data_IF_454408603327
#
_entry.id   IF_454408603327
#
_cell.length_a   1.000
_cell.length_b   1.000
_cell.length_c   1.000
_cell.angle_alpha   90.00
_cell.angle_beta   90.00
_cell.angle_gamma   90.00
#
_symmetry.space_group_name_H-M   'P 1'
#
loop_
_entity.id
_entity.type
_entity.pdbx_description
1 polymer ?
#
# COMPACT_ATOMS: atom_id res chain seq x y z
N UNK A 1 49.76 -30.71 -35.30
CA UNK A 1 49.27 -31.18 -34.14
C UNK A 1 48.85 -29.60 -32.91
N UNK A 2 49.50 -28.36 -33.65
CA UNK A 2 49.11 -27.34 -33.08
C UNK A 2 47.20 -26.75 -32.51
N UNK A 3 46.82 -27.53 -33.61
CA UNK A 3 45.36 -27.31 -33.85
C UNK A 3 44.46 -27.49 -32.52
N UNK A 4 45.12 -28.61 -31.86
CA UNK A 4 43.97 -29.38 -30.33
C UNK A 4 43.91 -28.76 -29.23
N UNK A 5 45.05 -28.31 -29.42
CA UNK A 5 45.01 -27.49 -27.70
C UNK A 5 44.54 -26.00 -27.98
N UNK A 6 44.24 -25.54 -29.09
CA UNK A 6 43.77 -24.25 -29.01
C UNK A 6 41.90 -24.22 -28.89
N UNK A 7 41.34 -25.72 -29.30
CA UNK A 7 39.70 -25.86 -29.39
C UNK A 7 39.94 -26.35 -27.92
N UNK A 8 40.88 -27.13 -27.10
CA UNK A 8 40.80 -27.51 -25.65
C UNK A 8 40.56 -25.87 -24.71
N UNK A 9 41.44 -24.98 -24.93
CA UNK A 9 41.46 -23.78 -24.51
C UNK A 9 40.28 -22.95 -24.82
N UNK A 10 39.72 -23.11 -25.70
CA UNK A 10 38.72 -22.22 -25.78
C UNK A 10 37.34 -22.93 -25.27
N UNK A 11 37.15 -23.93 -25.48
CA UNK A 11 36.21 -25.05 -24.59
C UNK A 11 36.16 -24.58 -22.92
N UNK A 12 37.65 -24.41 -22.52
CA UNK A 12 37.95 -24.43 -20.97
C UNK A 12 37.45 -22.56 -21.04
N UNK A 13 37.51 -21.92 -21.72
CA UNK A 13 37.12 -20.77 -21.04
C UNK A 13 35.46 -20.33 -21.26
N UNK A 14 34.74 -21.44 -22.34
CA UNK A 14 33.74 -21.00 -22.80
C UNK A 14 32.90 -21.76 -21.47
N UNK A 15 33.27 -23.28 -21.26
CA UNK A 15 33.21 -23.33 -19.51
C UNK A 15 32.54 -21.96 -18.39
N UNK A 16 34.10 -21.32 -17.88
CA UNK A 16 34.16 -20.39 -17.02
C UNK A 16 33.21 -18.99 -18.02
N UNK A 17 32.53 -19.02 -18.22
CA UNK A 17 31.54 -17.24 -18.28
C UNK A 17 30.20 -17.99 -18.26
N UNK A 18 29.92 -19.46 -18.06
CA UNK A 18 28.86 -20.26 -17.77
C UNK A 18 28.98 -20.42 -16.44
N UNK A 19 29.76 -19.62 -15.65
CA UNK A 19 29.84 -20.54 -14.27
C UNK A 19 29.72 -18.88 -13.97
N UNK A 20 29.51 -17.89 -14.48
CA UNK A 20 29.73 -16.28 -13.56
C UNK A 20 28.25 -15.86 -13.92
N UNK A 21 27.11 -15.55 -13.46
CA UNK A 21 26.34 -15.11 -12.92
C UNK A 21 24.55 -15.79 -12.35
N UNK A 22 24.89 -16.19 -10.94
CA UNK A 22 24.16 -16.29 -10.22
C UNK A 22 23.94 -15.10 -9.18
N UNK A 23 23.70 -14.26 -9.29
CA UNK A 23 23.93 -12.99 -8.50
C UNK A 23 22.43 -13.60 -8.15
N UNK A 24 22.57 -14.70 -7.08
CA UNK A 24 20.98 -14.63 -6.10
C UNK A 24 21.00 -13.52 -5.05
N UNK A 25 21.00 -11.93 -5.36
CA UNK A 25 20.88 -11.16 -4.85
C UNK A 25 19.29 -11.90 -3.85
N UNK A 26 20.29 -12.49 -2.45
CA UNK A 26 19.34 -12.93 -1.39
C UNK A 26 18.20 -11.42 -1.28
N UNK A 27 17.38 -10.98 -1.47
CA UNK A 27 16.14 -10.22 -1.41
C UNK A 27 16.12 -10.99 0.03
N UNK A 28 16.18 -10.37 1.00
CA UNK A 28 16.04 -10.27 2.58
C UNK A 28 14.64 -10.66 2.61
N UNK A 29 13.44 -11.67 2.18
CA UNK A 29 12.17 -10.84 2.41
C UNK A 29 12.62 -11.63 3.56
N UNK A 30 11.46 -10.19 4.27
CA UNK A 30 10.70 -10.69 5.67
C UNK A 30 9.89 -11.06 5.28
N UNK A 31 9.77 -12.40 5.23
CA UNK A 31 8.33 -13.37 5.00
C UNK A 31 7.85 -13.98 5.96
N UNK A 32 6.63 -13.76 6.56
CA UNK A 32 5.47 -14.01 7.42
C UNK A 32 6.30 -15.41 7.42
N UNK A 33 6.91 -15.74 8.67
CA UNK A 33 7.33 -17.41 9.10
C UNK A 33 6.20 -17.80 9.96
N UNK A 34 4.99 -17.34 9.66
CA UNK A 34 3.66 -18.27 10.29
C UNK A 34 3.95 -19.93 9.86
N UNK A 35 3.06 -20.67 10.36
CA UNK A 35 2.86 -22.04 9.99
C UNK A 35 1.42 -21.61 8.94
N UNK A 36 1.03 -20.80 8.12
CA UNK A 36 0.58 -20.57 7.21
C UNK A 36 0.69 -20.75 5.47
N UNK A 37 1.76 -21.59 5.62
CA UNK A 37 1.81 -21.48 4.19
C UNK A 37 0.99 -22.94 3.32
N UNK A 38 0.21 -22.90 2.83
CA UNK A 38 -0.45 -23.49 2.25
C UNK A 38 0.53 -24.22 1.39
N UNK A 39 0.55 -25.81 1.41
CA UNK A 39 1.32 -26.22 0.33
C UNK A 39 1.03 -26.00 -1.04
N UNK A 40 1.98 -25.23 -1.71
CA UNK A 40 1.61 -25.68 -3.45
C UNK A 40 0.71 -24.35 -3.52
N UNK A 41 1.24 -22.83 -2.53
CA UNK A 41 0.15 -21.70 -2.81
C UNK A 41 1.68 -20.87 -2.86
N UNK A 42 1.80 -19.47 -3.35
CA UNK A 42 2.65 -18.35 -3.86
C UNK A 42 1.98 -17.50 -3.00
N UNK A 43 3.16 -16.77 -1.62
CA UNK A 43 3.16 -16.15 -1.15
C UNK A 43 2.86 -14.70 -1.96
N UNK A 44 1.47 -13.63 -2.19
CA UNK A 44 1.82 -12.16 -2.53
C UNK A 44 1.70 -11.31 -1.30
N UNK A 45 2.25 -9.99 -1.19
CA UNK A 45 2.51 -9.19 -0.28
C UNK A 45 1.90 -8.06 -0.73
N UNK A 46 1.31 -6.86 0.29
CA UNK A 46 0.83 -5.91 -0.56
C UNK A 46 1.93 -4.88 -1.57
N UNK A 47 3.26 -4.72 -1.20
CA UNK A 47 4.39 -4.16 -2.04
C UNK A 47 4.11 -4.99 -3.31
N UNK A 48 4.04 -5.99 -3.49
CA UNK A 48 3.93 -6.89 -5.28
C UNK A 48 3.21 -6.06 -5.95
N UNK A 49 1.70 -5.36 -5.48
CA UNK A 49 0.97 -4.56 -5.89
C UNK A 49 0.89 -3.47 -6.26
N UNK A 50 2.12 -2.97 -6.45
CA UNK A 50 2.33 -1.88 -6.90
C UNK A 50 2.70 -1.57 -8.23
N UNK A 51 3.26 -2.99 -8.07
CA UNK A 51 3.91 -3.08 -10.10
C UNK A 51 3.28 -4.65 -10.16
N UNK A 52 1.67 -4.39 -10.60
CA UNK A 52 1.03 -5.51 -11.39
C UNK A 52 2.01 -6.61 -12.04
N UNK A 53 2.68 -5.66 -13.29
CA UNK A 53 3.53 -6.65 -13.77
C UNK A 53 4.22 -7.73 -13.00
N UNK A 54 4.91 -7.56 -11.75
CA UNK A 54 5.08 -8.79 -10.70
C UNK A 54 4.23 -9.73 -10.44
N UNK A 55 2.99 -9.85 -10.29
CA UNK A 55 2.11 -10.48 -10.34
C UNK A 55 1.79 -11.60 -11.41
N UNK A 56 2.15 -11.22 -12.88
CA UNK A 56 1.51 -11.67 -13.91
C UNK A 56 1.80 -13.24 -13.86
N UNK A 57 2.88 -13.61 -13.12
CA UNK A 57 3.19 -15.19 -13.23
C UNK A 57 2.64 -16.03 -12.18
N UNK A 58 1.51 -15.27 -11.23
CA UNK A 58 0.70 -15.85 -10.41
C UNK A 58 -0.90 -15.84 -11.09
N UNK A 59 -0.86 -15.56 -12.33
CA UNK A 59 -2.67 -15.14 -12.33
C UNK A 59 -2.69 -16.72 -12.84
N UNK A 60 -3.95 -16.57 -12.02
CA UNK A 60 -4.82 -18.26 -12.56
C UNK A 60 -4.08 -19.20 -11.38
N UNK A 61 -3.10 -18.60 -10.59
CA UNK A 61 -2.37 -19.75 -9.51
C UNK A 61 -3.17 -19.10 -7.86
N UNK A 62 -2.73 -20.13 -7.35
CA UNK A 62 -3.48 -20.62 -5.79
C UNK A 62 -1.88 -19.38 -4.72
N UNK A 63 -2.82 -18.69 -4.44
CA UNK A 63 -1.78 -17.85 -3.63
C UNK A 63 -2.56 -17.45 -1.94
N UNK A 64 -1.27 -16.87 -1.07
CA UNK A 64 -1.85 -16.52 -0.36
C UNK A 64 -1.33 -15.16 0.43
N UNK A 65 -2.00 -14.18 0.97
CA UNK A 65 -1.66 -13.25 1.57
C UNK A 65 -1.91 -12.71 2.75
N UNK A 66 -1.53 -12.41 3.77
CA UNK A 66 -1.79 -11.83 5.16
C UNK A 66 -1.86 -10.64 5.37
N UNK A 67 -2.85 -10.12 6.19
CA UNK A 67 -3.59 -9.00 6.43
C UNK A 67 -4.66 -8.91 7.27
N UNK A 68 -5.33 -8.13 7.15
CA UNK A 68 -6.88 -7.68 8.47
C UNK A 68 -7.90 -7.36 6.91
N UNK A 69 -9.27 -7.50 7.56
CA UNK A 69 -10.18 -7.87 7.04
C UNK A 69 -10.94 -6.21 7.12
N UNK A 70 -11.12 -5.62 6.24
CA UNK A 70 -11.96 -4.27 6.15
C UNK A 70 -13.48 -4.15 6.80
N UNK A 71 -13.70 -3.80 7.73
CA UNK A 71 -15.00 -3.89 8.30
C UNK A 71 -16.19 -3.76 6.70
N UNK A 72 -15.69 -3.07 5.98
CA UNK A 72 -16.59 -2.94 4.87
C UNK A 72 -16.23 -4.24 3.52
N UNK A 73 -17.73 -4.71 3.85
CA UNK A 73 -17.84 -5.48 2.96
C UNK A 73 -19.15 -6.04 2.04
N UNK A 74 -19.34 -6.56 1.02
CA UNK A 74 -20.94 -7.12 0.39
C UNK A 74 -21.90 -7.11 1.04
N UNK A 75 -22.77 -6.74 0.59
CA UNK A 75 -24.10 -6.81 1.31
C UNK A 75 -24.40 -8.06 2.03
N UNK A 76 -24.39 -9.12 1.32
CA UNK A 76 -24.19 -10.78 1.39
C UNK A 76 -22.92 -11.47 2.13
N UNK A 77 -21.90 -10.62 2.31
CA UNK A 77 -20.38 -10.89 2.86
C UNK A 77 -19.73 -12.02 1.71
N UNK A 78 -20.48 -11.92 0.43
CA UNK A 78 -19.45 -12.84 -0.70
C UNK A 78 -18.25 -12.08 -1.23
N UNK A 79 -18.19 -10.96 -0.68
CA UNK A 79 -16.42 -10.53 -1.20
C UNK A 79 -16.44 -9.67 0.40
N UNK A 80 -15.30 -9.14 0.30
CA UNK A 80 -14.79 -7.88 1.16
C UNK A 80 -13.01 -7.67 0.52
N UNK A 81 -12.74 -7.06 1.80
CA UNK A 81 -11.53 -6.05 1.44
C UNK A 81 -10.29 -6.58 2.63
N UNK A 82 -9.15 -7.24 1.99
CA UNK A 82 -7.84 -7.54 3.03
C UNK A 82 -6.72 -6.41 2.91
N UNK A 83 -6.72 -5.64 4.19
CA UNK A 83 -6.08 -4.48 4.39
C UNK A 83 -4.51 -5.35 4.88
N UNK A 84 -3.33 -4.42 4.68
CA UNK A 84 -2.10 -4.72 5.14
C UNK A 84 -2.05 -4.50 6.97
N UNK A 85 -3.01 -2.99 6.67
CA UNK A 85 -3.16 -2.71 8.60
C UNK A 85 -4.29 -2.73 8.53
N UNK A 86 -4.85 -2.69 10.17
CA UNK A 86 -5.50 -2.90 10.96
C UNK A 86 -6.59 -1.69 10.20
N UNK A 87 -7.88 -1.71 10.06
CA UNK A 87 -8.95 -1.08 9.28
C UNK A 87 -8.81 0.48 10.34
N UNK A 88 -8.82 1.32 9.44
CA UNK A 88 -8.85 2.93 10.63
C UNK A 88 -9.36 3.35 9.51
N UNK A 89 -10.70 4.16 10.38
CA UNK A 89 -11.60 5.03 9.17
C UNK A 89 -11.41 5.91 8.40
N UNK A 90 -10.80 5.41 7.32
CA UNK A 90 -10.26 6.10 5.94
C UNK A 90 -11.48 5.40 4.69
N UNK A 91 -11.69 6.92 4.17
CA UNK A 91 -12.20 6.60 2.88
C UNK A 91 -11.59 6.21 1.83
N UNK A 92 -10.37 6.12 1.67
CA UNK A 92 -9.54 6.28 1.24
C UNK A 92 -8.86 4.69 1.10
N UNK A 93 -9.57 3.71 1.55
CA UNK A 93 -8.38 2.67 1.58
C UNK A 93 -9.33 1.54 0.60
N UNK A 94 -10.29 1.72 -0.09
CA UNK A 94 -10.89 1.13 -0.98
C UNK A 94 -10.12 1.07 -2.36
N UNK A 95 -9.80 -0.28 -2.90
CA UNK A 95 -8.99 -0.89 -3.60
C UNK A 95 -9.88 -0.11 -5.40
N UNK A 96 -9.63 0.97 -5.28
CA UNK A 96 -9.35 1.77 -6.26
C UNK A 96 -9.11 3.34 -7.08
N UNK A 97 -8.30 3.23 -7.54
CA UNK A 97 -7.80 5.00 -8.12
C UNK A 97 -6.99 5.40 -6.86
N UNK A 98 -6.51 4.82 -5.71
CA UNK A 98 -6.18 5.71 -4.73
C UNK A 98 -4.65 5.71 -4.59
N UNK A 99 -3.74 6.88 -4.36
CA UNK A 99 -2.03 6.50 -4.42
C UNK A 99 -1.95 5.50 -3.72
N UNK A 100 -2.41 4.94 -2.88
CA UNK A 100 -2.30 3.91 -1.55
C UNK A 100 -2.71 2.59 -2.08
N UNK A 101 -1.89 1.56 -2.65
CA UNK A 101 -1.89 0.17 -2.61
C UNK A 101 -1.42 -0.64 -1.33
N UNK A 102 -2.57 -0.58 -0.89
CA UNK A 102 -2.75 -0.86 0.88
C UNK A 102 -4.20 -2.47 0.77
N UNK A 103 -4.97 -2.84 -0.49
CA UNK A 103 -6.06 -3.27 -0.37
C UNK A 103 -5.97 -4.09 -1.38
N UNK A 104 -6.55 -5.81 -0.79
CA UNK A 104 -6.89 -6.69 -2.20
C UNK A 104 -8.27 -6.76 -1.97
N UNK A 105 -8.95 -7.09 -3.15
CA UNK A 105 -10.36 -7.56 -3.01
C UNK A 105 -10.32 -9.22 -2.62
N UNK A 106 -11.28 -9.79 -1.87
CA UNK A 106 -11.27 -11.24 -1.82
C UNK A 106 -12.70 -11.76 -2.05
N UNK A 107 -12.92 -12.52 -2.78
CA UNK A 107 -14.39 -13.35 -3.04
C UNK A 107 -14.39 -14.70 -2.46
N UNK A 108 -15.38 -14.71 -1.96
CA UNK A 108 -15.76 -16.58 -1.61
C UNK A 108 -16.32 -16.82 -2.25
N UNK A 109 -15.88 -18.08 -2.15
CA UNK A 109 -16.65 -18.74 -3.02
C UNK A 109 -18.00 -18.93 -3.11
N UNK A 110 -18.38 -19.67 -4.25
CA UNK A 110 -20.26 -19.82 -4.73
C UNK A 110 -20.52 -20.25 -3.60
N UNK A 111 -21.72 -19.28 -3.02
CA UNK A 111 -22.87 -19.71 -1.90
C UNK A 111 -21.79 -19.63 -0.74
N UNK A 112 -20.79 -19.20 -0.55
CA UNK A 112 -20.43 -19.33 0.86
C UNK A 112 -19.94 -17.40 1.34
N UNK A 113 -19.47 -17.60 2.43
CA UNK A 113 -19.06 -16.09 3.34
C UNK A 113 -17.78 -15.87 3.40
N UNK A 114 -17.79 -14.56 3.74
CA UNK A 114 -16.83 -14.38 4.26
C UNK A 114 -17.10 -13.86 5.87
N UNK A 115 -16.58 -14.41 7.22
CA UNK A 115 -16.41 -14.25 8.43
C UNK A 115 -15.84 -12.57 8.52
N UNK A 116 -16.59 -11.64 9.06
CA UNK A 116 -15.79 -10.66 9.85
C UNK A 116 -14.45 -10.97 11.06
N UNK A 117 -13.95 -10.38 11.01
CA UNK A 117 -12.48 -10.82 12.32
C UNK A 117 -11.88 -9.26 11.87
N UNK A 118 -11.37 -9.07 13.65
CA UNK A 118 -10.83 -7.73 13.65
C UNK A 118 -8.94 -8.52 14.32
N UNK A 119 -8.89 -10.17 14.07
CA UNK A 119 -7.71 -10.12 14.06
C UNK A 119 -7.12 -10.31 12.51
N UNK A 120 -6.19 -10.47 12.50
CA UNK A 120 -5.10 -10.37 11.05
C UNK A 120 -5.40 -12.02 10.69
N UNK A 121 -5.55 -12.32 9.78
CA UNK A 121 -5.91 -13.53 8.54
C UNK A 121 -4.94 -14.05 7.79
N UNK A 122 -4.94 -14.67 7.05
CA UNK A 122 -4.14 -15.14 6.21
C UNK A 122 -5.12 -16.04 5.02
N UNK A 123 -5.43 -15.37 4.39
CA UNK A 123 -6.44 -15.72 3.01
C UNK A 123 -5.61 -16.62 2.04
N UNK A 124 -6.57 -17.39 1.79
CA UNK A 124 -5.69 -18.49 0.64
C UNK A 124 -7.04 -18.60 -1.24
N UNK A 125 -6.36 -18.32 -1.79
CA UNK A 125 -7.25 -18.77 -2.92
C UNK A 125 -6.64 -18.27 -4.43
N UNK A 126 -7.41 -18.08 -5.79
CA UNK A 126 -7.18 -17.90 -6.65
C UNK A 126 -6.63 -16.51 -7.44
N UNK A 127 -5.64 -15.87 -7.62
CA UNK A 127 -5.62 -14.72 -7.72
C UNK A 127 -5.73 -14.19 -9.42
N UNK A 128 -6.38 -13.29 -9.87
CA UNK A 128 -6.86 -13.24 -10.55
C UNK A 128 -6.53 -11.43 -11.45
N UNK A 129 -6.04 -11.16 -12.59
CA UNK A 129 -5.36 -10.11 -12.75
C UNK A 129 -6.13 -9.63 -13.84
N UNK A 130 -6.77 -8.14 -14.28
CA UNK A 130 -7.40 -7.58 -15.50
C UNK A 130 -8.44 -7.53 -14.96
N UNK A 131 -9.35 -6.35 -15.87
CA UNK A 131 -10.42 -5.57 -14.81
C UNK A 131 -11.27 -6.22 -14.79
N UNK A 132 -12.28 -6.12 -13.54
CA UNK A 132 -13.18 -6.69 -13.52
C UNK A 132 -13.75 -6.04 -12.57
N UNK A 133 -15.43 -5.52 -13.31
CA UNK A 133 -16.86 -5.09 -12.46
C UNK A 133 -17.18 -5.52 -11.74
N UNK A 134 -17.73 -5.40 -10.37
CA UNK A 134 -18.73 -6.31 -9.76
C UNK A 134 -19.87 -5.77 -10.11
N UNK A 135 -21.30 -6.63 -9.83
CA UNK A 135 -22.70 -6.68 -9.39
C UNK A 135 -22.94 -5.45 -8.51
N UNK A 136 -21.88 -4.17 -8.44
CA UNK A 136 -22.38 -3.30 -7.69
C UNK A 136 -21.69 -1.89 -8.29
N UNK A 137 -20.67 -2.29 -9.48
CA UNK A 137 -20.12 -1.49 -10.22
C UNK A 137 -18.77 -0.76 -9.63
N UNK A 138 -18.58 -1.86 -8.87
CA UNK A 138 -16.97 -1.40 -8.34
C UNK A 138 -15.92 -2.39 -9.31
N UNK A 139 -14.58 -1.24 -9.56
CA UNK A 139 -13.60 -1.84 -10.78
C UNK A 139 -12.58 -2.31 -10.19
N UNK A 140 -11.92 -3.54 -10.48
CA UNK A 140 -10.51 -3.68 -10.11
C UNK A 140 -10.49 -4.36 -10.78
N UNK A 141 -8.61 -4.19 -10.85
CA UNK A 141 -7.36 -4.69 -11.47
C UNK A 141 -6.76 -5.79 -11.08
N UNK A 142 -6.75 -6.23 -10.05
CA UNK A 142 -6.58 -7.73 -9.28
C UNK A 142 -7.73 -7.98 -8.20
N UNK A 143 -7.69 -9.05 -7.96
CA UNK A 143 -8.48 -9.83 -6.80
C UNK A 143 -8.10 -11.56 -6.38
N UNK A 144 -8.68 -11.77 -5.29
CA UNK A 144 -8.34 -13.18 -5.01
C UNK A 144 -9.50 -13.83 -4.85
N UNK A 145 -10.23 -14.59 -5.79
CA UNK A 145 -11.50 -15.52 -6.39
C UNK A 145 -10.89 -16.71 -4.93
N UNK A 146 -12.68 -17.38 -5.02
CA UNK A 146 -12.28 -18.86 -4.61
C UNK A 146 -11.55 -18.42 -2.69
N UNK A 147 -11.86 -17.17 -2.09
CA UNK A 147 -10.88 -17.19 -1.11
C UNK A 147 -11.55 -17.73 -0.03
N UNK A 148 -10.28 -18.04 0.92
CA UNK A 148 -10.80 -19.06 2.57
C UNK A 148 -9.63 -18.29 3.72
N UNK A 149 -10.18 -18.00 4.36
CA UNK A 149 -9.26 -17.42 5.78
C UNK A 149 -9.47 -18.61 6.42
N UNK A 150 -7.92 -17.89 7.58
CA UNK A 150 -7.29 -18.92 8.46
C UNK A 150 -6.88 -17.97 9.54
N UNK A 151 -6.86 -17.47 10.89
CA UNK A 151 -6.63 -16.87 11.44
C UNK A 151 -4.46 -16.85 11.29
N UNK A 152 -4.30 -15.88 11.60
CA UNK A 152 -2.90 -15.63 11.05
C UNK A 152 -2.18 -15.57 12.49
N UNK A 153 -0.82 -16.44 12.25
CA UNK A 153 -0.07 -16.06 13.81
C UNK A 153 1.05 -15.24 13.75
N UNK A 154 0.85 -14.64 14.90
CA UNK A 154 1.01 -13.38 14.60
C UNK A 154 1.98 -12.95 15.83
N UNK A 155 2.50 -14.56 16.50
CA UNK A 155 3.79 -13.84 17.52
C UNK A 155 4.99 -13.37 16.73
N UNK A 156 5.16 -14.12 15.90
CA UNK A 156 6.98 -13.67 15.51
C UNK A 156 6.76 -12.06 14.69
N UNK A 157 5.56 -11.63 14.51
CA UNK A 157 5.42 -10.35 14.49
C UNK A 157 4.96 -8.99 15.03
N UNK A 158 4.72 -9.77 16.92
CA UNK A 158 3.84 -9.01 17.85
C UNK A 158 4.14 -7.91 18.04
N UNK A 159 5.53 -7.25 17.50
CA UNK A 159 5.88 -5.75 18.02
C UNK A 159 5.42 -4.80 16.92
N UNK A 160 5.35 -5.75 15.82
CA UNK A 160 4.97 -5.11 14.29
C UNK A 160 2.88 -4.59 14.63
N UNK A 161 2.75 -5.61 14.95
CA UNK A 161 1.07 -5.66 15.50
C UNK A 161 0.48 -4.52 16.34
N UNK A 162 1.49 -4.63 17.47
CA UNK A 162 1.43 -3.49 18.55
C UNK A 162 1.41 -2.47 18.04
N UNK A 163 3.00 -1.41 17.42
CA UNK A 163 2.99 -0.79 16.64
C UNK A 163 1.62 -0.14 15.95
N UNK A 164 1.11 -0.88 14.84
CA UNK A 164 -0.41 -0.73 14.01
C UNK A 164 -1.31 -0.34 14.70
N UNK A 165 -1.73 -1.17 15.65
CA UNK A 165 -2.80 -0.97 16.80
C UNK A 165 -2.46 0.59 17.55
N UNK A 166 -1.49 0.63 17.80
CA UNK A 166 -1.18 2.02 18.73
C UNK A 166 -1.30 2.88 17.47
N UNK A 167 -0.95 3.12 16.55
CA UNK A 167 -0.84 3.90 14.99
C UNK A 167 -2.70 4.11 14.73
N UNK A 168 -3.38 3.03 15.15
CA UNK A 168 -4.58 3.14 14.53
C UNK A 168 -5.55 4.06 15.21
N UNK A 169 -5.11 3.17 17.00
CA UNK A 169 -5.70 3.90 18.12
C UNK A 169 -5.71 5.50 18.34
N UNK A 170 -4.11 6.08 17.96
CA UNK A 170 -4.09 7.25 17.76
C UNK A 170 -4.48 8.09 16.61
N UNK A 171 -4.90 7.21 16.18
CA UNK A 171 -5.83 7.97 14.13
C UNK A 171 -4.35 8.49 13.55
N UNK A 172 -3.29 8.59 13.42
CA UNK A 172 -2.23 8.81 12.93
C UNK A 172 -2.51 8.99 11.41
N UNK A 173 -2.42 8.06 10.79
CA UNK A 173 -2.39 7.79 9.41
C UNK A 173 -3.47 8.30 9.16
N UNK A 174 -4.78 8.25 9.74
CA UNK A 174 -6.39 8.77 8.92
C UNK A 174 -6.08 10.06 9.29
N UNK A 175 -5.81 10.88 10.29
CA UNK A 175 -5.49 12.29 10.31
C UNK A 175 -4.70 12.74 9.24
N UNK A 176 -3.12 12.44 9.31
CA UNK A 176 -2.72 12.41 8.28
C UNK A 176 -2.72 12.26 6.27
N UNK A 177 -3.80 11.03 5.74
CA UNK A 177 -4.05 11.42 5.00
C UNK A 177 -5.28 12.19 4.64
N UNK A 178 -5.92 12.31 5.51
CA UNK A 178 -7.79 12.77 5.42
C UNK A 178 -7.25 14.52 5.44
N UNK A 179 -6.47 15.06 5.94
CA UNK A 179 -5.84 16.43 5.67
C UNK A 179 -4.67 16.65 4.21
N UNK A 180 -3.93 15.47 3.94
CA UNK A 180 -3.56 15.60 2.73
C UNK A 180 -4.09 15.36 1.36
N UNK A 181 -4.81 14.74 1.73
CA UNK A 181 -6.29 15.11 0.52
C UNK A 181 -7.17 16.18 0.32
N UNK A 182 -7.64 16.93 1.93
CA UNK A 182 -7.85 18.15 1.66
C UNK A 182 -6.78 19.39 0.91
N UNK A 183 -5.26 19.24 1.56
CA UNK A 183 -4.65 20.01 0.24
C UNK A 183 -4.18 19.84 -0.69
N UNK A 184 -4.12 18.29 -1.66
CA UNK A 184 -4.40 18.29 -2.47
C UNK A 184 -5.53 18.21 -3.41
N UNK A 185 -6.85 18.44 -2.97
CA UNK A 185 -8.02 19.11 -3.43
C UNK A 185 -8.35 20.78 -3.61
N UNK A 186 -7.69 21.25 -3.05
CA UNK A 186 -7.42 22.56 -2.84
C UNK A 186 -6.63 23.23 -4.11
N UNK A 187 -5.23 22.13 -4.19
CA UNK A 187 -4.60 22.48 -5.20
C UNK A 187 -5.14 22.04 -6.63
N UNK A 188 -6.47 21.24 -6.75
CA UNK A 188 -7.23 20.52 -7.67
C UNK A 188 -8.35 21.49 -8.01
N UNK A 189 -8.50 22.20 -7.02
CA UNK A 189 -10.32 23.37 -7.51
C UNK A 189 -8.93 24.40 -8.05
N UNK A 190 -8.19 24.59 -7.84
CA UNK A 190 -7.43 25.57 -8.50
C UNK A 190 -8.06 26.03 -10.44
N UNK A 191 -7.74 25.01 -10.69
CA UNK A 191 -7.94 24.89 -12.23
C UNK A 191 -9.33 24.93 -12.94
N UNK A 192 -10.27 24.49 -11.78
CA UNK A 192 -11.76 25.30 -12.16
C UNK A 192 -11.88 26.33 -11.89
N UNK A 193 -11.85 27.05 -10.62
CA UNK A 193 -11.30 28.57 -10.13
C UNK A 193 -10.78 29.87 -11.71
N UNK A 194 -9.63 29.03 -12.07
CA UNK A 194 -8.98 29.64 -13.04
C UNK A 194 -10.08 29.62 -14.55
N UNK A 195 -10.85 28.19 -14.88
CA UNK A 195 -11.97 28.41 -15.89
C UNK A 195 -13.00 29.13 -15.70
N UNK A 196 -13.01 30.59 -14.28
CA UNK A 196 -14.57 31.12 -13.93
C UNK A 196 -15.69 30.32 -13.86
N UNK A 197 -14.97 29.24 -13.15
CA UNK A 197 -15.99 28.46 -11.67
C UNK A 197 -15.79 29.32 -10.26
N UNK A 198 -16.86 29.36 -9.67
CA UNK A 198 -17.09 30.13 -8.25
C UNK A 198 -16.82 29.22 -7.38
N UNK A 199 -15.24 28.42 -7.67
CA UNK A 199 -14.97 27.59 -5.93
C UNK A 199 -14.61 28.22 -5.37
N UNK A 200 -15.06 27.92 -3.78
CA UNK A 200 -13.63 28.35 -2.97
C UNK A 200 -13.06 27.68 -2.46
N UNK A 201 -11.68 28.16 -2.53
CA UNK A 201 -10.53 27.40 -2.05
C UNK A 201 -10.47 27.65 -0.45
N UNK A 202 -10.51 26.85 0.33
CA UNK A 202 -10.33 27.24 2.04
C UNK A 202 -9.07 27.15 2.47
N UNK A 203 -8.96 27.69 3.86
CA UNK A 203 -7.71 27.22 4.38
C UNK A 203 -7.70 25.89 5.07
N UNK A 204 -6.62 25.46 5.05
CA UNK A 204 -6.26 24.52 5.94
C UNK A 204 -5.85 24.37 7.38
N UNK A 205 -6.90 23.99 8.09
CA UNK A 205 -6.46 24.25 9.39
C UNK A 205 -4.94 23.24 9.93
N UNK A 206 -3.93 23.69 9.71
CA UNK A 206 -2.76 22.98 9.82
C UNK A 206 -1.93 22.66 11.43
N UNK A 207 -3.26 23.11 12.33
CA UNK A 207 -2.78 22.77 13.92
C UNK A 207 -2.90 20.90 13.94
N UNK A 208 -3.75 20.23 13.00
CA UNK A 208 -3.95 19.17 12.95
C UNK A 208 -2.58 18.11 12.68
N UNK A 209 -1.58 18.76 11.65
CA UNK A 209 -0.66 18.05 11.88
C UNK A 209 0.48 18.44 12.70
N UNK A 210 0.60 18.87 13.70
CA UNK A 210 1.28 19.11 15.08
C UNK A 210 0.30 18.55 16.19
N UNK A 211 -0.79 17.70 15.68
CA UNK A 211 -1.18 16.89 16.88
C UNK A 211 -0.88 15.27 16.11
N UNK A 212 -0.72 15.46 15.04
CA UNK A 212 -0.17 14.17 14.52
C UNK A 212 1.23 14.12 15.10
N UNK A 213 2.42 14.66 15.15
CA UNK A 213 3.69 15.29 15.49
C UNK A 213 3.83 14.70 16.62
N UNK A 214 2.91 15.18 17.75
CA UNK A 214 2.67 15.12 18.76
C UNK A 214 2.25 13.45 19.24
N UNK A 215 1.48 12.95 18.51
CA UNK A 215 0.97 11.66 18.88
C UNK A 215 1.99 10.51 18.63
N UNK A 216 3.36 10.59 17.29
CA UNK A 216 4.07 10.11 17.28
C UNK A 216 5.33 9.99 18.18
N UNK A 217 5.32 11.23 18.52
CA UNK A 217 6.27 11.42 19.52
C UNK A 217 6.08 11.00 21.36
N UNK A 218 4.90 10.98 21.34
CA UNK A 218 4.47 9.99 22.21
C UNK A 218 4.48 8.61 22.50
N UNK A 219 4.74 8.43 21.23
CA UNK A 219 5.00 6.99 21.20
C UNK A 219 6.21 6.16 20.94
N UNK A 220 7.29 7.29 20.70
CA UNK A 220 8.76 7.44 20.73
C UNK A 220 9.49 6.11 20.11
N UNK A 221 8.56 5.93 18.81
CA UNK A 221 9.16 4.65 18.40
C UNK A 221 9.93 5.18 16.90
N UNK A 222 11.07 4.77 16.60
CA UNK A 222 12.12 5.43 15.51
C UNK A 222 11.40 4.85 14.44
N UNK A 223 10.78 4.09 14.25
CA UNK A 223 10.51 3.03 13.11
C UNK A 223 9.21 4.31 12.29
N UNK A 224 8.44 5.44 12.94
CA UNK A 224 7.73 5.72 13.03
C UNK A 224 8.10 7.15 12.39
N UNK A 225 9.37 7.33 11.90
CA UNK A 225 10.51 8.91 12.06
C UNK A 225 9.51 9.46 10.30
N UNK A 226 9.56 8.67 9.58
CA UNK A 226 8.91 9.04 7.97
C UNK A 226 7.67 9.60 8.27
N UNK A 227 6.76 9.24 8.77
CA UNK A 227 5.60 9.81 9.21
C UNK A 227 5.51 10.88 9.91
N UNK A 228 6.31 10.91 10.86
CA UNK A 228 6.96 12.34 11.34
C UNK A 228 7.44 13.45 10.38
N UNK A 229 7.94 13.22 9.40
CA UNK A 229 8.61 13.50 8.74
C UNK A 229 7.86 14.49 7.59
N UNK A 230 6.80 13.14 7.39
CA UNK A 230 5.77 13.66 6.14
C UNK A 230 4.94 14.69 6.89
N UNK A 231 4.10 14.49 8.59
CA UNK A 231 3.61 15.14 8.98
C UNK A 231 4.07 17.00 8.80
N UNK A 232 5.27 16.79 9.35
CA UNK A 232 5.92 18.32 9.31
C UNK A 232 5.95 18.70 7.85
N UNK A 233 6.44 18.11 6.62
CA UNK A 233 6.61 18.70 5.31
C UNK A 233 4.33 18.75 4.76
N UNK A 234 3.78 18.45 5.07
CA UNK A 234 2.95 18.54 5.11
C UNK A 234 1.89 19.98 5.73
N UNK A 235 2.63 19.76 6.71
CA UNK A 235 2.27 21.44 7.67
C UNK A 235 2.81 22.30 6.60
N UNK A 236 4.67 22.10 6.74
CA UNK A 236 5.21 23.45 5.57
C UNK A 236 4.22 23.66 4.50
N UNK A 237 3.73 22.93 3.53
CA UNK A 237 3.04 22.98 2.45
C UNK A 237 1.68 23.33 2.61
N UNK A 238 1.13 23.33 3.62
CA UNK A 238 -0.50 23.98 4.44
C UNK A 238 -0.18 25.31 4.62
N UNK A 239 0.93 25.64 5.20
CA UNK A 239 0.88 27.02 5.71
C UNK A 239 1.37 27.80 4.58
N UNK A 240 2.28 27.08 3.08
CA UNK A 240 2.49 27.89 2.39
C UNK A 240 1.20 28.11 1.42
N UNK A 241 0.86 27.06 1.32
CA UNK A 241 -0.83 27.45 0.38
C UNK A 241 -1.57 28.60 1.12
N UNK A 242 -1.94 28.06 2.05
CA UNK A 242 -2.92 29.30 3.05
C UNK A 242 -2.50 30.68 2.60
N UNK A 243 -0.85 30.52 2.47
CA UNK A 243 -0.44 32.19 2.34
C UNK A 243 -0.73 32.24 0.76
N UNK A 244 -0.99 31.62 -0.08
CA UNK A 244 -1.19 31.87 -1.55
C UNK A 244 -2.80 31.94 -1.66
N UNK A 245 -3.57 31.49 -0.81
CA UNK A 245 -4.94 31.66 -0.82
C UNK A 245 -5.01 32.82 -0.39
N UNK A 246 -4.48 33.49 0.42
CA UNK A 246 -4.82 34.63 1.25
C UNK A 246 -4.38 35.75 -0.26
N UNK A 247 -2.83 35.78 -0.75
CA UNK A 247 -2.82 36.52 -1.87
C UNK A 247 -3.48 36.71 -3.10
N UNK A 248 -4.62 35.08 -3.11
CA UNK A 248 -5.10 35.04 -4.76
C UNK A 248 -4.43 34.85 -5.49
N UNK A 249 -2.88 34.53 -5.18
CA UNK A 249 -2.08 34.17 -6.59
C UNK A 249 -2.02 32.63 -6.48
N UNK A 250 -2.71 32.32 -6.97
CA UNK A 250 -3.87 30.46 -7.08
C UNK A 250 -2.88 30.11 -8.07
N UNK A 251 -2.35 30.34 -9.26
CA UNK A 251 -1.50 29.62 -10.43
C UNK A 251 -0.42 29.07 -9.63
N UNK A 252 0.37 29.66 -8.38
CA UNK A 252 1.16 29.31 -7.29
C UNK A 252 1.16 27.10 -7.08
N UNK A 253 0.27 27.52 -6.88
CA UNK A 253 -0.80 25.96 -6.45
C UNK A 253 -0.14 25.04 -7.10
N UNK A 254 -0.04 24.97 -8.58
CA UNK A 254 0.38 24.13 -9.29
C UNK A 254 2.02 23.41 -8.77
N UNK A 255 2.58 24.31 -7.85
CA UNK A 255 3.97 23.81 -7.89
C UNK A 255 4.48 23.24 -6.57
N UNK A 256 3.22 22.86 -5.81
CA UNK A 256 3.11 22.00 -4.51
C UNK A 256 2.26 20.84 -4.81
N UNK A 257 1.59 20.15 -6.16
CA UNK A 257 1.69 18.93 -6.42
C UNK A 257 2.79 17.93 -6.33
N UNK A 258 4.20 18.23 -6.68
CA UNK A 258 5.09 17.00 -6.80
C UNK A 258 4.95 16.86 -5.43
N UNK A 259 5.23 17.90 -4.45
CA UNK A 259 5.90 17.70 -3.00
C UNK A 259 4.87 16.95 -2.34
N UNK A 260 3.06 17.03 -2.51
CA UNK A 260 2.00 16.13 -1.92
C UNK A 260 2.33 14.84 -2.19
N UNK A 261 2.63 14.63 -3.66
CA UNK A 261 3.00 13.11 -4.00
C UNK A 261 3.86 12.49 -3.15
N UNK A 262 5.12 13.40 -2.79
CA UNK A 262 5.92 12.61 -2.36
C UNK A 262 5.68 12.68 -0.49
N UNK A 263 4.56 13.18 -0.03
CA UNK A 263 4.00 13.17 1.24
C UNK A 263 3.34 11.38 0.87
N UNK A 264 2.46 11.34 -0.07
CA UNK A 264 1.88 9.78 -0.14
C UNK A 264 2.85 9.19 -0.34
N UNK A 265 4.04 9.15 -1.08
CA UNK A 265 4.86 8.28 -1.31
C UNK A 265 5.64 7.81 -0.34
N UNK A 266 5.82 8.66 0.85
CA UNK A 266 6.34 7.95 2.31
C UNK A 266 5.73 7.39 2.60
N UNK A 267 4.30 7.91 2.93
CA UNK A 267 3.29 7.10 4.05
C UNK A 267 2.87 5.98 3.06
N UNK A 268 3.17 5.40 1.59
CA UNK A 268 2.64 4.42 1.05
C UNK A 268 3.49 3.87 0.98
N UNK A 269 4.89 3.84 1.32
CA UNK A 269 6.10 3.63 1.35
C UNK A 269 6.33 2.58 2.60
N UNK A 270 5.74 3.51 4.08
CA UNK A 270 6.04 3.16 5.28
C UNK A 270 4.74 2.05 5.31
N UNK A 271 3.18 2.04 5.00
CA UNK A 271 2.92 0.80 5.11
C UNK A 271 2.94 -0.06 4.40
N UNK A 272 3.80 -0.40 3.44
CA UNK A 272 4.34 -1.59 2.17
C UNK A 272 5.58 -1.69 3.18
N UNK A 273 6.46 -0.88 3.96
CA UNK A 273 7.47 -1.66 4.28
C UNK A 273 7.09 -2.81 5.70
N UNK A 274 6.11 -2.43 6.37
CA UNK A 274 5.37 -2.74 7.53
C UNK A 274 4.72 -4.13 7.71
N UNK A 275 3.98 -4.30 6.34
CA UNK A 275 3.21 -5.31 6.05
C UNK A 275 3.76 -6.75 6.87
N UNK A 276 2.87 -7.40 7.41
CA UNK A 276 2.53 -8.72 7.98
C UNK A 276 3.30 -9.60 7.15
#
# INVERSE_FOLDING_TARGET
MKNKWLIIMCLLLFCLILAGCTNDEKVVSNEYKGESKVEGSFQIRFKDLVELKTLEKYDGKTVTAVGYLSPIMGYDNSFGYLMNLPYQTCPYCIPDDTRITNTIAIFAPLGKKIEATETAVVVTGTLKLGEYTDDYGYEYSYRIVDATLKKADTEAVGNKVALYNDVADKKILSTLLENLYILDDDVFCKEYKMQGLNIKIQKVDVSVFDSVIKSIDELGNEDLSILKKTAEDAKKIGNEINKIIDSQDIEKLKDYQERMNECFDNINSWMLEYEL
#
